data_IF_206319407699
#
_entry.id   IF_206319407699
#
_cell.length_a   1.000
_cell.length_b   1.000
_cell.length_c   1.000
_cell.angle_alpha   90.00
_cell.angle_beta   90.00
_cell.angle_gamma   90.00
#
_symmetry.space_group_name_H-M   'P 1'
#
loop_
_entity.id
_entity.type
_entity.pdbx_description
1 polymer ?
#
# COMPACT_ATOMS: atom_id res chain seq x y z
N UNK A 1 25.44 -27.32 8.61
CA UNK A 1 25.31 -27.82 10.22
C UNK A 1 23.97 -28.31 10.48
N UNK A 2 22.97 -28.36 9.26
CA UNK A 2 21.24 -28.77 9.83
C UNK A 2 21.19 -30.00 9.93
N UNK A 3 22.45 -31.40 9.68
CA UNK A 3 22.34 -32.77 10.20
C UNK A 3 23.93 -33.21 10.85
N UNK A 4 24.25 -32.08 11.53
CA UNK A 4 25.37 -32.07 12.37
C UNK A 4 25.24 -33.30 13.56
N UNK A 5 25.66 -34.16 14.05
CA UNK A 5 25.24 -35.34 14.80
C UNK A 5 25.71 -35.22 16.23
N UNK A 6 26.67 -33.77 16.57
CA UNK A 6 27.23 -34.14 17.77
C UNK A 6 26.91 -32.91 18.61
N UNK A 7 27.82 -32.60 19.64
CA UNK A 7 26.91 -31.56 20.79
C UNK A 7 27.23 -30.20 20.21
N UNK A 8 25.47 -29.18 20.35
CA UNK A 8 25.56 -27.86 19.47
C UNK A 8 26.25 -27.11 20.78
N UNK A 9 26.56 -27.54 21.71
CA UNK A 9 27.23 -26.68 22.96
C UNK A 9 29.02 -26.26 22.20
N UNK A 10 29.28 -27.43 22.39
CA UNK A 10 31.29 -27.33 22.23
C UNK A 10 31.61 -28.04 21.20
N UNK A 11 30.75 -28.24 19.94
CA UNK A 11 30.57 -28.75 18.90
C UNK A 11 31.75 -30.15 18.66
N UNK A 12 31.52 -31.08 19.79
CA UNK A 12 32.25 -31.84 19.94
C UNK A 12 31.64 -33.12 19.22
N UNK A 13 31.66 -33.95 18.20
CA UNK A 13 31.12 -34.96 17.73
C UNK A 13 30.80 -36.61 18.63
N UNK A 14 31.15 -36.72 19.59
CA UNK A 14 31.42 -37.67 20.55
C UNK A 14 30.04 -38.12 21.34
N UNK A 15 29.48 -37.09 21.88
CA UNK A 15 28.23 -36.68 22.74
C UNK A 15 27.50 -35.82 22.37
N UNK A 16 25.82 -35.71 22.72
CA UNK A 16 25.04 -34.86 22.43
C UNK A 16 25.10 -33.80 23.68
N UNK A 17 24.41 -32.38 23.29
CA UNK A 17 23.74 -31.18 23.84
C UNK A 17 24.06 -31.35 25.56
N UNK A 18 23.35 -32.63 25.67
CA UNK A 18 22.23 -32.91 26.90
C UNK A 18 22.80 -33.60 27.86
N UNK A 19 24.24 -34.33 26.85
CA UNK A 19 25.18 -35.30 27.71
C UNK A 19 26.28 -33.58 27.61
N UNK A 20 26.70 -32.97 27.95
CA UNK A 20 27.26 -31.70 27.41
C UNK A 20 28.08 -31.70 28.98
N UNK A 21 29.21 -32.00 29.48
CA UNK A 21 30.13 -31.46 30.45
C UNK A 21 30.77 -30.43 30.79
N UNK A 22 30.64 -29.06 29.48
CA UNK A 22 31.18 -27.67 29.41
C UNK A 22 30.57 -26.94 30.15
N UNK A 23 30.52 -26.16 30.93
CA UNK A 23 29.86 -24.93 31.45
C UNK A 23 29.75 -23.79 30.55
N UNK A 24 29.68 -23.88 29.79
CA UNK A 24 29.85 -22.83 28.74
C UNK A 24 28.06 -22.82 28.08
N UNK A 25 27.79 -21.14 27.63
CA UNK A 25 26.39 -21.13 27.54
C UNK A 25 26.54 -20.08 26.37
N UNK A 26 26.10 -19.98 25.71
CA UNK A 26 25.50 -18.75 24.56
C UNK A 26 25.49 -17.25 25.27
N UNK A 27 26.21 -16.52 24.27
CA UNK A 27 26.69 -15.05 25.10
C UNK A 27 25.98 -14.02 24.52
N UNK A 28 24.88 -14.45 23.68
CA UNK A 28 24.05 -13.48 23.10
C UNK A 28 22.35 -14.18 24.17
N UNK A 29 22.16 -15.59 24.19
CA UNK A 29 21.00 -15.68 24.87
C UNK A 29 20.94 -16.66 26.09
N UNK A 30 22.20 -16.89 26.60
CA UNK A 30 22.82 -17.95 27.53
C UNK A 30 22.24 -19.45 27.65
N UNK A 31 21.87 -19.56 26.32
CA UNK A 31 21.41 -21.25 25.79
C UNK A 31 22.55 -22.05 25.74
N UNK A 32 22.31 -23.57 26.00
CA UNK A 32 23.18 -24.12 26.19
C UNK A 32 23.32 -24.51 24.51
N UNK A 33 24.03 -23.61 23.70
CA UNK A 33 24.51 -23.73 22.19
C UNK A 33 25.94 -22.86 22.59
N UNK A 34 26.78 -23.42 21.22
CA UNK A 34 27.95 -22.71 20.80
C UNK A 34 27.62 -21.14 20.12
N UNK A 35 27.87 -19.92 20.60
CA UNK A 35 27.72 -18.93 20.58
C UNK A 35 27.74 -18.40 18.84
N UNK A 36 27.83 -18.89 18.01
CA UNK A 36 28.47 -18.85 16.63
C UNK A 36 27.32 -19.67 16.06
N UNK A 37 26.31 -20.53 16.46
CA UNK A 37 25.09 -20.93 16.36
C UNK A 37 24.11 -20.38 16.54
N UNK A 38 23.76 -19.42 17.34
CA UNK A 38 23.05 -18.45 18.14
C UNK A 38 22.24 -18.02 16.43
N UNK A 39 20.84 -18.26 16.82
CA UNK A 39 19.97 -17.50 15.13
C UNK A 39 19.08 -16.65 16.27
N UNK A 40 18.91 -15.68 15.90
CA UNK A 40 18.16 -14.59 16.66
C UNK A 40 16.91 -14.97 16.97
N UNK A 41 16.33 -15.54 17.85
CA UNK A 41 14.62 -15.42 17.33
C UNK A 41 14.26 -14.36 17.89
N UNK A 42 12.77 -13.79 17.36
CA UNK A 42 12.09 -12.90 17.86
C UNK A 42 10.71 -13.23 19.17
N UNK A 43 11.78 -12.95 20.57
CA UNK A 43 11.45 -13.31 21.40
C UNK A 43 10.18 -13.19 21.97
N UNK A 44 9.74 -14.50 22.50
CA UNK A 44 8.15 -14.62 23.33
C UNK A 44 8.64 -16.32 24.21
N UNK A 45 8.57 -16.80 25.20
CA UNK A 45 7.81 -16.18 26.68
C UNK A 45 8.05 -16.84 27.81
N UNK A 46 7.60 -16.45 28.87
CA UNK A 46 7.31 -17.32 29.97
C UNK A 46 6.02 -17.05 30.90
N UNK A 47 4.89 -17.18 30.89
CA UNK A 47 3.89 -18.12 31.26
C UNK A 47 3.40 -17.18 32.97
N UNK A 48 2.70 -16.99 33.60
CA UNK A 48 1.05 -17.57 33.27
C UNK A 48 -0.14 -16.30 34.17
N UNK A 49 -1.53 -16.23 34.35
CA UNK A 49 -2.10 -16.37 32.94
C UNK A 49 -3.47 -15.42 33.41
N UNK A 50 -4.23 -15.54 32.02
CA UNK A 50 -6.05 -15.05 32.04
C UNK A 50 -6.08 -13.53 31.40
N UNK A 51 -6.51 -13.01 30.52
CA UNK A 51 -7.48 -12.69 29.64
C UNK A 51 -7.04 -12.81 28.40
N UNK A 52 -8.30 -13.06 27.37
CA UNK A 52 -8.26 -13.16 26.11
C UNK A 52 -8.04 -11.71 25.42
N UNK A 53 -7.43 -11.34 24.82
CA UNK A 53 -7.01 -10.32 24.22
C UNK A 53 -6.06 -10.43 22.71
N UNK A 54 -6.98 -10.19 21.57
CA UNK A 54 -6.31 -10.87 20.47
C UNK A 54 -5.58 -9.62 20.08
N UNK A 55 -3.96 -9.87 19.62
CA UNK A 55 -3.32 -8.79 19.51
C UNK A 55 -3.63 -8.94 18.42
N UNK A 56 -4.37 -7.91 17.49
CA UNK A 56 -4.59 -7.76 16.26
C UNK A 56 -4.02 -7.08 15.73
N UNK A 57 -2.68 -7.50 15.39
CA UNK A 57 -1.50 -6.75 14.57
C UNK A 57 -2.27 -5.79 13.41
N UNK A 58 -2.51 -4.75 13.28
CA UNK A 58 -3.16 -3.81 12.97
C UNK A 58 -2.81 -4.06 11.26
N UNK A 59 -3.59 -5.17 10.49
CA UNK A 59 -3.20 -5.05 8.60
C UNK A 59 -4.16 -3.95 9.01
N UNK A 60 -4.15 -2.40 8.35
CA UNK A 60 -4.63 -2.06 7.81
C UNK A 60 -5.23 -2.13 6.96
N UNK A 61 -6.39 -2.52 6.33
CA UNK A 61 -7.44 -2.75 5.50
C UNK A 61 -7.14 -1.99 4.01
N UNK A 62 -5.85 -2.59 3.39
CA UNK A 62 -5.57 -2.04 2.09
C UNK A 62 -6.12 -2.61 1.00
N UNK A 63 -6.05 -2.11 0.04
CA UNK A 63 -7.02 -2.20 -1.27
C UNK A 63 -6.10 -3.39 -1.62
N UNK A 64 -7.11 -4.41 -1.37
CA UNK A 64 -6.95 -5.63 -2.20
C UNK A 64 -6.82 -5.65 -3.75
N UNK A 65 -5.39 -5.66 -4.09
CA UNK A 65 -5.17 -6.22 -5.33
C UNK A 65 -3.47 -5.11 -5.65
N UNK A 66 -2.93 -4.77 -4.73
CA UNK A 66 -1.77 -4.15 -4.43
C UNK A 66 -1.17 -5.34 -3.85
N UNK A 67 0.31 -5.37 -4.40
CA UNK A 67 1.65 -6.33 -4.02
C UNK A 67 2.16 -5.39 -2.86
N UNK A 68 2.12 -6.18 -1.70
CA UNK A 68 2.47 -6.20 -0.64
C UNK A 68 3.84 -6.40 -0.20
N UNK A 69 4.68 -7.85 -1.60
CA UNK A 69 6.11 -7.65 -1.23
C UNK A 69 6.84 -6.52 -1.87
N UNK A 70 8.07 -6.30 -1.98
CA UNK A 70 9.13 -5.48 -2.37
C UNK A 70 10.06 -6.07 -3.31
N UNK A 71 9.29 -7.31 -4.53
CA UNK A 71 9.68 -7.22 -5.69
C UNK A 71 8.99 -6.59 -6.44
N UNK A 72 8.86 -6.32 -7.78
CA UNK A 72 8.81 -5.49 -8.75
C UNK A 72 7.81 -6.22 -9.55
N UNK A 73 5.95 -6.03 -8.59
CA UNK A 73 4.90 -5.96 -9.77
C UNK A 73 5.26 -5.60 -10.88
N UNK A 74 5.55 -5.83 -11.97
CA UNK A 74 5.41 -5.84 -13.13
C UNK A 74 4.23 -5.50 -13.60
N UNK A 75 3.59 -4.23 -13.33
CA UNK A 75 2.27 -4.43 -13.25
C UNK A 75 1.96 -2.86 -12.72
N UNK A 76 1.97 -1.64 -13.26
CA UNK A 76 1.59 -0.06 -12.82
C UNK A 76 -0.13 -0.47 -12.40
N UNK A 77 -0.53 0.38 -11.40
CA UNK A 77 -2.20 0.73 -11.49
C UNK A 77 -2.04 2.46 -11.85
N UNK A 78 -3.05 2.95 -12.31
CA UNK A 78 -3.29 4.01 -13.09
C UNK A 78 -3.64 5.06 -11.99
N UNK A 79 -2.13 5.85 -12.06
CA UNK A 79 -2.02 6.92 -10.81
C UNK A 79 -2.39 8.45 -11.18
N UNK A 80 -3.02 8.98 -10.46
CA UNK A 80 -3.18 10.79 -10.40
C UNK A 80 -3.17 11.58 -9.88
N UNK A 81 -2.39 12.66 -9.93
CA UNK A 81 -2.32 13.90 -9.10
C UNK A 81 -3.20 15.03 -9.47
N UNK A 82 -4.47 14.74 -7.98
CA UNK A 82 -5.80 16.16 -8.52
C UNK A 82 -5.37 17.32 -7.51
N UNK A 83 -6.22 18.03 -8.06
CA UNK A 83 -6.08 19.57 -7.45
C UNK A 83 -7.51 19.49 -6.67
N UNK A 84 -6.85 19.23 -4.80
CA UNK A 84 -8.55 19.71 -4.39
C UNK A 84 -8.21 20.48 -3.38
N UNK A 85 -9.73 21.41 -3.21
CA UNK A 85 -9.43 22.67 -2.62
C UNK A 85 -9.69 22.31 -1.12
N UNK A 86 -9.13 22.85 -0.09
CA UNK A 86 -9.62 23.17 1.27
C UNK A 86 -10.81 23.76 1.52
N UNK A 87 -11.78 24.14 2.70
CA UNK A 87 -12.68 24.54 2.99
C UNK A 87 -12.06 26.27 3.04
N UNK A 88 -11.23 26.79 2.85
CA UNK A 88 -10.86 27.83 2.61
C UNK A 88 -10.99 28.16 1.16
N UNK A 89 -10.68 27.02 0.20
CA UNK A 89 -10.93 26.81 -1.22
C UNK A 89 -9.42 26.96 -1.17
N UNK A 90 -8.11 26.81 -0.89
CA UNK A 90 -6.57 26.84 -1.33
C UNK A 90 -6.64 25.64 -1.80
N UNK A 91 -5.99 25.37 -2.89
CA UNK A 91 -5.62 23.87 -4.00
C UNK A 91 -4.28 23.30 -2.76
N UNK A 92 -4.75 21.99 -2.97
CA UNK A 92 -3.68 21.14 -2.24
C UNK A 92 -3.76 19.90 -3.25
N UNK A 93 -2.34 19.32 -3.55
CA UNK A 93 -2.07 18.48 -4.61
C UNK A 93 -2.02 16.70 -3.87
N UNK A 94 -2.80 16.25 -4.47
CA UNK A 94 -3.08 14.57 -3.90
C UNK A 94 -2.83 13.83 -5.01
N UNK A 95 -2.12 12.80 -4.80
CA UNK A 95 -1.89 11.49 -5.64
C UNK A 95 -3.19 10.75 -5.28
N UNK A 96 -3.70 9.87 -5.79
CA UNK A 96 -4.91 9.06 -5.87
C UNK A 96 -4.88 8.20 -7.07
N UNK A 97 -5.64 6.92 -6.73
CA UNK A 97 -5.80 5.84 -7.85
C UNK A 97 -7.12 5.95 -8.21
N UNK A 98 -7.07 5.37 -9.44
CA UNK A 98 -8.08 5.28 -10.53
C UNK A 98 -8.75 3.51 -10.39
N UNK A 99 -9.76 3.16 -9.47
CA UNK A 99 -10.22 1.96 -9.70
C UNK A 99 -11.61 1.97 -10.02
N UNK A 100 -11.82 1.40 -11.15
CA UNK A 100 -13.33 1.29 -11.76
C UNK A 100 -14.18 -0.62 -10.76
N UNK A 101 -13.34 -0.96 -9.98
CA UNK A 101 -13.16 -1.97 -8.89
C UNK A 101 -14.06 -1.50 -8.26
N UNK A 102 -13.98 -0.64 -7.38
CA UNK A 102 -14.64 0.13 -5.96
C UNK A 102 -15.66 0.84 -6.61
N UNK A 103 -17.09 0.75 -5.80
CA UNK A 103 -18.34 1.02 -6.25
C UNK A 103 -17.84 2.67 -5.54
N UNK A 104 -17.18 3.15 -4.42
CA UNK A 104 -16.91 4.31 -3.80
C UNK A 104 -15.82 5.06 -4.03
N UNK A 105 -15.62 6.17 -4.10
CA UNK A 105 -14.46 6.84 -4.36
C UNK A 105 -14.47 6.92 -2.74
N UNK A 106 -12.89 6.99 -2.48
CA UNK A 106 -12.84 6.78 -0.62
C UNK A 106 -11.16 8.07 -0.73
N UNK A 107 -11.28 8.55 0.53
CA UNK A 107 -10.16 9.37 0.76
C UNK A 107 -10.12 9.36 2.26
N UNK A 108 -8.39 9.62 2.36
CA UNK A 108 -7.51 8.24 3.53
C UNK A 108 -8.27 9.88 4.53
N UNK A 109 -7.98 8.96 5.85
CA UNK A 109 -8.75 9.92 7.31
C UNK A 109 -7.27 11.33 7.45
N UNK A 110 -5.96 11.04 6.78
CA UNK A 110 -5.43 11.61 6.90
C UNK A 110 -5.02 12.90 5.70
N UNK A 111 -5.62 12.54 5.05
CA UNK A 111 -6.06 14.01 3.59
C UNK A 111 -7.22 14.46 3.81
N UNK A 112 -8.42 13.79 4.42
CA UNK A 112 -9.44 14.56 4.45
C UNK A 112 -8.75 15.45 5.85
N UNK A 113 -8.45 15.41 6.97
CA UNK A 113 -7.72 16.11 7.99
C UNK A 113 -7.09 17.28 7.58
N UNK A 114 -6.01 16.67 6.35
CA UNK A 114 -5.23 18.27 5.71
C UNK A 114 -6.25 19.39 5.16
N UNK A 115 -6.96 18.47 4.28
CA UNK A 115 -8.09 19.56 3.93
C UNK A 115 -9.33 20.53 4.88
N UNK A 116 -9.11 20.22 6.52
CA UNK A 116 -10.16 20.63 7.44
C UNK A 116 -11.53 19.91 6.64
N UNK A 117 -12.28 18.95 6.25
CA UNK A 117 -13.10 18.76 6.07
C UNK A 117 -13.82 18.40 7.67
N UNK A 118 -14.92 18.58 7.25
CA UNK A 118 -16.12 17.75 7.98
C UNK A 118 -16.77 16.40 7.80
N UNK A 119 -16.34 15.44 8.53
CA UNK A 119 -16.86 13.75 7.95
C UNK A 119 -18.22 13.92 8.90
N UNK A 120 -19.11 13.35 7.83
CA UNK A 120 -20.86 13.36 7.87
C UNK A 120 -20.86 11.94 8.29
N UNK A 121 -21.69 11.45 9.56
CA UNK A 121 -21.82 9.85 9.71
C UNK A 121 -22.23 8.95 7.93
N UNK A 122 -22.12 8.31 8.32
CA UNK A 122 -22.04 6.48 7.24
C UNK A 122 -22.44 5.97 7.52
N UNK A 123 -23.48 5.17 7.08
CA UNK A 123 -24.46 4.03 7.56
C UNK A 123 -24.57 3.18 7.01
N UNK A 124 -23.41 2.32 6.78
CA UNK A 124 -23.13 1.17 5.96
C UNK A 124 -22.44 0.41 6.25
N UNK A 125 -21.81 -0.62 5.25
CA UNK A 125 -20.58 -1.56 5.15
C UNK A 125 -20.58 -1.37 3.93
N UNK A 126 -19.16 -1.41 4.24
CA UNK A 126 -18.25 -1.61 2.45
C UNK A 126 -17.13 -2.85 2.87
N UNK A 127 -17.33 -4.28 1.78
CA UNK A 127 -16.08 -5.02 1.88
C UNK A 127 -15.71 -4.96 0.93
N UNK A 128 -14.63 -5.41 0.73
CA UNK A 128 -12.93 -5.63 -0.30
C UNK A 128 -13.05 -7.14 -1.14
N UNK A 129 -12.33 -7.32 -1.36
CA UNK A 129 -11.84 -8.65 -2.10
C UNK A 129 -12.06 -9.79 -0.64
N UNK A 130 -12.56 -10.68 -1.08
CA UNK A 130 -12.71 -11.93 -0.31
C UNK A 130 -13.77 -11.89 0.81
N UNK A 131 -15.17 -10.62 0.32
CA UNK A 131 -16.10 -10.08 1.16
C UNK A 131 -15.30 -9.86 2.53
N UNK A 132 -13.85 -9.35 2.56
CA UNK A 132 -13.43 -8.30 3.61
C UNK A 132 -13.79 -7.36 4.05
N UNK A 133 -14.25 -7.23 5.46
CA UNK A 133 -15.24 -5.66 5.67
C UNK A 133 -13.89 -4.88 5.81
N UNK A 134 -14.28 -3.47 5.43
CA UNK A 134 -13.35 -2.27 5.76
C UNK A 134 -14.08 -2.12 6.76
N UNK A 135 -12.63 -2.27 7.67
CA UNK A 135 -13.02 -1.70 9.14
C UNK A 135 -12.23 0.05 9.66
N UNK A 136 -13.08 0.64 10.57
CA UNK A 136 -12.33 2.18 10.37
C UNK A 136 -13.03 3.26 9.54
N UNK A 137 -13.97 2.92 9.11
CA UNK A 137 -14.61 4.39 8.58
C UNK A 137 -14.72 5.27 9.57
N UNK A 138 -14.80 6.59 8.58
CA UNK A 138 -15.22 7.49 10.24
C UNK A 138 -15.82 8.55 9.50
N UNK A 139 -16.59 7.89 8.41
CA UNK A 139 -17.63 8.98 8.20
C UNK A 139 -17.53 9.07 6.21
N UNK A 140 -18.30 10.02 6.09
CA UNK A 140 -18.21 10.24 4.66
C UNK A 140 -18.16 11.87 4.74
N UNK A 141 -17.20 12.54 3.33
CA UNK A 141 -17.08 13.74 2.92
C UNK A 141 -17.63 14.07 1.92
N UNK A 142 -17.87 15.79 1.55
CA UNK A 142 -18.02 15.95 0.17
C UNK A 142 -16.58 16.43 -0.47
N UNK A 143 -16.50 15.39 -1.59
CA UNK A 143 -15.03 15.87 -2.28
C UNK A 143 -15.04 16.55 -3.62
N UNK A 144 -14.06 17.59 -4.05
CA UNK A 144 -14.37 18.07 -4.93
C UNK A 144 -13.10 17.54 -5.85
N UNK A 145 -13.02 17.66 -7.22
CA UNK A 145 -11.53 17.82 -7.68
C UNK A 145 -11.56 18.74 -9.00
N UNK A 146 -10.50 19.35 -8.72
CA UNK A 146 -10.23 19.97 -10.10
C UNK A 146 -10.02 19.54 -10.90
N UNK A 147 -10.53 19.63 -12.24
CA UNK A 147 -9.89 19.02 -13.59
C UNK A 147 -8.87 20.22 -14.17
N UNK A 148 -8.13 19.76 -15.26
CA UNK A 148 -7.69 20.58 -16.08
C UNK A 148 -8.37 21.40 -16.76
N UNK A 149 -9.99 21.20 -16.67
CA UNK A 149 -10.77 21.64 -17.22
C UNK A 149 -11.82 22.66 -16.47
N UNK A 150 -11.41 24.02 -16.53
CA UNK A 150 -12.45 24.65 -16.20
C UNK A 150 -13.79 24.28 -15.69
N UNK A 151 -14.53 24.00 -16.53
CA UNK A 151 -15.94 24.27 -16.73
C UNK A 151 -16.41 22.59 -15.80
N UNK A 152 -15.43 21.45 -15.97
CA UNK A 152 -15.95 20.14 -15.40
C UNK A 152 -15.01 20.23 -14.07
N UNK A 153 -16.37 20.10 -12.65
CA UNK A 153 -15.73 20.14 -11.22
C UNK A 153 -16.19 18.81 -11.24
N UNK A 154 -15.25 17.85 -10.93
CA UNK A 154 -16.06 15.98 -10.96
C UNK A 154 -16.18 16.41 -9.20
N UNK A 155 -17.67 15.89 -8.06
CA UNK A 155 -17.44 16.35 -6.91
C UNK A 155 -18.35 15.20 -6.85
N UNK A 156 -17.96 14.34 -5.16
CA UNK A 156 -18.65 12.91 -5.31
C UNK A 156 -18.93 13.03 -3.41
N UNK A 157 -19.69 12.66 -3.21
CA UNK A 157 -19.72 11.82 -1.62
C UNK A 157 -18.57 10.75 -1.39
N UNK A 158 -17.34 11.25 -0.82
CA UNK A 158 -15.89 10.01 -0.59
C UNK A 158 -16.46 9.52 0.80
N UNK A 159 -15.94 8.14 0.99
CA UNK A 159 -15.93 7.47 2.19
C UNK A 159 -14.68 7.88 2.54
N UNK A 160 -14.63 8.54 3.94
CA UNK A 160 -13.37 7.95 4.61
C UNK A 160 -12.74 6.77 5.16
N UNK A 161 -11.82 6.63 4.88
CA UNK A 161 -11.19 5.11 5.45
C UNK A 161 -9.75 5.27 5.73
N UNK A 162 -9.30 4.44 6.86
CA UNK A 162 -7.84 4.70 7.53
C UNK A 162 -6.41 4.76 6.56
N UNK A 163 -6.49 3.83 5.43
CA UNK A 163 -5.45 3.92 4.17
C UNK A 163 -6.42 3.58 2.99
N UNK A 164 -5.92 3.80 1.99
CA UNK A 164 -6.02 3.32 0.79
C UNK A 164 -5.50 1.92 0.50
N UNK A 165 -3.90 2.24 -0.11
CA UNK A 165 -2.95 0.94 -0.35
C UNK A 165 -1.40 1.47 -0.18
N UNK A 166 -0.94 0.48 0.31
CA UNK A 166 0.71 0.84 0.70
C UNK A 166 1.07 1.96 -0.61
N UNK A 167 2.63 2.93 -0.21
CA UNK A 167 3.12 3.28 -1.44
C UNK A 167 2.62 2.85 -2.82
N UNK A 168 2.79 3.66 -3.73
CA UNK A 168 2.85 2.89 -5.53
C UNK A 168 3.74 3.97 -6.02
N UNK A 169 4.55 3.20 -6.88
CA UNK A 169 5.10 1.86 -7.02
C UNK A 169 5.76 1.13 -5.85
N UNK A 170 5.70 0.09 -5.13
CA UNK A 170 5.94 -0.14 -4.56
C UNK A 170 7.62 0.18 -4.17
N UNK A 171 8.13 -0.16 -5.61
CA UNK A 171 9.71 0.17 -5.34
C UNK A 171 9.88 1.22 -6.56
N UNK A 172 11.06 1.93 -6.35
CA UNK A 172 11.33 3.20 -7.24
C UNK A 172 11.67 2.09 -8.94
N UNK A 173 11.34 2.38 -10.22
CA UNK A 173 11.68 2.13 -11.34
C UNK A 173 12.05 2.76 -12.25
N UNK A 174 13.66 2.15 -12.60
CA UNK A 174 14.35 2.44 -13.52
C UNK A 174 14.38 1.77 -14.76
N UNK A 175 14.38 2.49 -16.38
CA UNK A 175 14.32 2.61 -17.37
C UNK A 175 13.92 3.72 -18.03
N UNK A 176 14.82 3.45 -18.88
CA UNK A 176 14.84 4.41 -20.51
C UNK A 176 13.63 5.33 -21.11
N UNK A 177 12.59 3.44 -21.37
CA UNK A 177 11.42 3.76 -21.37
C UNK A 177 10.33 4.61 -20.99
N UNK A 178 10.68 5.17 -19.50
CA UNK A 178 9.78 6.22 -19.21
C UNK A 178 9.79 7.14 -19.61
N UNK A 179 10.81 8.00 -20.31
CA UNK A 179 11.46 9.04 -20.92
C UNK A 179 9.82 9.17 -22.05
N UNK A 180 9.72 8.43 -23.54
CA UNK A 180 8.65 7.95 -23.72
C UNK A 180 7.20 8.66 -23.43
N UNK A 181 6.96 7.61 -22.44
CA UNK A 181 5.51 8.05 -21.33
C UNK A 181 5.49 9.65 -20.84
N UNK A 182 6.83 10.29 -20.14
CA UNK A 182 7.00 11.50 -19.68
C UNK A 182 6.79 12.51 -20.79
N UNK A 183 6.87 12.28 -22.45
CA UNK A 183 6.66 13.52 -23.21
C UNK A 183 4.97 13.69 -23.50
N UNK A 184 4.37 13.15 -22.94
CA UNK A 184 2.78 13.15 -22.73
C UNK A 184 2.98 14.10 -21.47
N UNK A 185 1.71 14.81 -21.23
CA UNK A 185 0.73 15.09 -19.81
C UNK A 185 0.62 14.24 -18.94
N UNK A 186 1.29 14.03 -18.81
CA UNK A 186 0.95 13.20 -17.17
C UNK A 186 0.03 13.57 -16.12
N UNK A 187 -0.88 12.09 -15.96
CA UNK A 187 -2.01 13.24 -14.98
C UNK A 187 -1.04 12.51 -13.18
N UNK A 188 -0.37 11.88 -13.17
CA UNK A 188 0.98 11.92 -12.65
C UNK A 188 2.32 11.56 -12.80
N UNK A 189 2.93 12.71 -12.72
CA UNK A 189 4.54 12.88 -13.54
C UNK A 189 5.79 11.87 -12.22
N UNK A 190 4.77 11.81 -11.69
CA UNK A 190 6.22 10.59 -10.43
C UNK A 190 5.70 9.63 -10.56
N UNK A 191 4.77 8.71 -11.77
CA UNK A 191 4.66 7.55 -11.20
C UNK A 191 5.01 6.50 -11.08
N UNK A 192 6.79 6.64 -11.36
CA UNK A 192 7.93 5.95 -11.27
C UNK A 192 8.55 5.67 -9.90
N UNK A 193 8.20 6.67 -9.10
CA UNK A 193 8.69 6.99 -7.48
C UNK A 193 7.72 6.44 -6.99
N UNK A 194 8.11 5.99 -5.35
CA UNK A 194 6.84 5.06 -4.67
C UNK A 194 6.06 6.52 -3.88
N UNK A 195 5.29 6.67 -3.59
CA UNK A 195 4.05 7.79 -3.11
C UNK A 195 3.22 7.48 -2.83
N UNK A 196 2.37 7.82 -1.13
CA UNK A 196 0.88 7.84 -0.72
C UNK A 196 0.36 8.25 -1.41
N UNK A 197 -0.89 7.26 -1.81
CA UNK A 197 -2.29 6.96 -2.12
C UNK A 197 -2.86 7.62 -0.56
N UNK A 198 -3.72 9.11 -1.26
CA UNK A 198 -4.66 9.45 -0.37
C UNK A 198 -5.59 9.68 -0.79
N UNK A 199 -6.18 9.50 -1.96
CA UNK A 199 -7.67 9.27 -1.82
C UNK A 199 -7.64 7.86 -3.47
N UNK A 200 -8.79 7.54 -3.75
CA UNK A 200 -9.20 6.29 -4.63
C UNK A 200 -10.81 7.37 -5.74
N UNK A 201 -10.75 7.06 -6.77
CA UNK A 201 -11.70 7.61 -7.14
C UNK A 201 -12.19 5.71 -8.25
N UNK A 202 -13.55 5.58 -7.28
CA UNK A 202 -14.11 4.50 -7.43
C UNK A 202 -15.08 4.76 -9.32
N UNK A 203 -15.80 3.61 -9.28
CA UNK A 203 -17.23 3.81 -10.57
C UNK A 203 -18.09 4.57 -10.28
N UNK A 204 -18.21 5.01 -9.51
CA UNK A 204 -18.85 6.44 -8.92
C UNK A 204 -18.47 7.66 -9.39
N UNK A 205 -17.48 7.80 -9.97
CA UNK A 205 -16.92 8.95 -10.59
C UNK A 205 -15.87 8.53 -12.02
N UNK A 206 -15.68 7.16 -11.71
CA UNK A 206 -14.50 6.57 -12.99
C UNK A 206 -14.75 7.24 -14.62
N UNK A 207 -16.17 6.83 -14.97
CA UNK A 207 -16.88 7.23 -16.24
C UNK A 207 -16.58 9.10 -16.90
N UNK A 208 -16.69 9.66 -15.56
CA UNK A 208 -16.43 11.35 -16.29
C UNK A 208 -14.76 11.38 -16.02
N UNK A 209 -14.04 10.73 -15.18
CA UNK A 209 -13.01 10.97 -15.66
C UNK A 209 -11.70 10.25 -16.36
N UNK A 210 -12.32 8.94 -16.72
CA UNK A 210 -11.27 8.51 -17.91
C UNK A 210 -12.22 8.78 -19.37
N UNK A 211 -11.68 9.66 -20.58
CA UNK A 211 -12.30 10.34 -21.55
C UNK A 211 -11.65 9.62 -22.84
N UNK A 212 -10.28 8.94 -22.76
CA UNK A 212 -10.29 8.72 -23.96
C UNK A 212 -9.74 7.55 -24.16
N UNK A 213 -9.48 6.61 -25.30
CA UNK A 213 -9.19 5.06 -25.39
C UNK A 213 -7.63 4.97 -25.26
N UNK A 214 -7.18 4.06 -24.69
CA UNK A 214 -5.96 3.82 -24.26
C UNK A 214 -4.87 3.67 -25.56
N UNK A 215 -3.79 4.54 -25.84
CA UNK A 215 -3.14 5.05 -26.49
C UNK A 215 -1.56 3.46 -26.06
N UNK A 216 -1.24 2.97 -27.18
CA UNK A 216 0.06 2.13 -27.83
C UNK A 216 1.47 2.71 -27.54
N UNK A 217 2.39 2.73 -26.71
CA UNK A 217 3.65 3.12 -26.95
C UNK A 217 4.56 2.13 -27.61
N UNK A 218 4.52 0.87 -26.67
CA UNK A 218 5.00 0.26 -26.64
C UNK A 218 4.02 -1.40 -26.84
N UNK A 219 4.27 -2.58 -27.84
CA UNK A 219 3.09 -3.63 -27.77
C UNK A 219 2.97 -4.10 -26.48
N UNK A 220 4.17 -4.04 -26.03
CA UNK A 220 4.25 -5.00 -24.82
C UNK A 220 4.46 -3.70 -23.37
N UNK A 221 4.47 -2.64 -23.34
CA UNK A 221 3.75 -1.74 -22.77
C UNK A 221 2.72 -1.22 -22.13
N UNK A 222 3.35 -0.40 -20.89
CA UNK A 222 1.98 -0.23 -19.90
C UNK A 222 1.45 0.79 -21.32
N UNK A 223 0.01 1.34 -21.10
CA UNK A 223 -0.97 1.80 -21.64
C UNK A 223 -1.06 3.18 -21.20
N UNK A 224 -1.03 4.33 -21.93
CA UNK A 224 -1.75 5.34 -21.35
C UNK A 224 -3.14 5.84 -21.38
N UNK A 225 -4.01 6.01 -20.51
CA UNK A 225 -5.18 6.35 -20.67
C UNK A 225 -5.79 8.00 -20.39
N UNK A 226 -6.17 8.49 -21.42
CA UNK A 226 -6.56 9.73 -21.51
C UNK A 226 -7.35 10.22 -19.55
N UNK A 227 -7.47 11.22 -19.29
CA UNK A 227 -7.79 11.64 -18.12
C UNK A 227 -8.41 13.21 -17.70
N UNK A 228 -9.20 13.42 -17.41
CA UNK A 228 -9.46 15.03 -17.15
C UNK A 228 -8.15 15.69 -16.35
N UNK A 229 -7.23 14.73 -15.59
CA UNK A 229 -6.40 15.17 -15.26
C UNK A 229 -4.53 15.11 -16.03
N UNK A 230 -4.86 14.59 -17.27
CA UNK A 230 -3.58 14.76 -17.99
C UNK A 230 -3.82 12.89 -18.46
N UNK A 231 -2.58 12.07 -19.10
CA UNK A 231 -2.77 10.64 -19.31
C UNK A 231 -2.09 10.08 -18.26
N UNK A 232 -2.74 9.06 -17.53
CA UNK A 232 -2.28 7.69 -16.31
C UNK A 232 -2.01 6.76 -17.25
N UNK A 233 -0.58 6.29 -16.49
CA UNK A 233 0.01 4.75 -16.91
C UNK A 233 -0.29 3.70 -16.50
N UNK A 234 -1.23 2.97 -17.24
CA UNK A 234 -1.25 1.96 -16.41
C UNK A 234 -1.08 -0.07 -17.65
N UNK A 235 -0.65 -0.73 -16.98
CA UNK A 235 -0.71 -1.91 -17.14
C UNK A 235 0.56 -2.85 -17.03
N UNK A 236 1.16 -3.85 -17.72
CA UNK A 236 2.13 -4.71 -17.28
C UNK A 236 3.46 -3.73 -18.12
N UNK A 237 4.63 -4.32 -17.66
CA UNK A 237 5.82 -3.62 -17.80
C UNK A 237 6.80 -4.62 -17.82
N UNK A 238 7.91 -4.34 -18.22
CA UNK A 238 8.89 -5.86 -18.23
C UNK A 238 10.42 -5.19 -17.55
#
# INVERSE_FOLDING_TARGET
>A
LRQFPGCRNCLHPAHRTKECASTFVCRECEGRHHTTLHLPQKSGSTQTPVATGDSNASKAPGFSGTSVSPEVAGVLLGTVVALIPDTHGRLHRFRGLLDAGSQYTMITSKCASQLNMVCKPYQGAISGVNNSPLHNIKGKVQLLFNSNNPCSKLKTEAIVVPAITPPLPQTPLHSSMWEDYRSYQLSDPDFTEPGPISFLIGADLYPEVVTGAPIVIYEDGPRLIETVFGFTVVGRFF
#
